data_IF_006373961595
#
_entry.id   IF_006373961595
#
_cell.length_a   1.000
_cell.length_b   1.000
_cell.length_c   1.000
_cell.angle_alpha   90.00
_cell.angle_beta   90.00
_cell.angle_gamma   90.00
#
_symmetry.space_group_name_H-M   'P 1'
#
loop_
_entity.id
_entity.type
_entity.pdbx_description
1 polymer ?
#
# COMPACT_ATOMS: atom_id res chain seq x y z
N UNK A 1 -20.52 81.75 -59.20
CA UNK A 1 -22.13 81.44 -57.78
C UNK A 1 -21.37 80.09 -58.12
N UNK A 2 -20.66 79.96 -56.40
CA UNK A 2 -20.83 78.77 -56.08
C UNK A 2 -20.62 77.03 -56.51
N UNK A 3 -19.47 76.64 -56.46
CA UNK A 3 -19.06 75.19 -57.18
C UNK A 3 -19.01 74.54 -55.91
N UNK A 4 -20.09 74.18 -55.80
CA UNK A 4 -19.59 72.80 -54.30
C UNK A 4 -18.55 71.57 -54.65
N UNK A 5 -17.90 71.74 -53.63
CA UNK A 5 -17.01 70.39 -53.36
C UNK A 5 -17.39 69.24 -52.07
N UNK A 6 -18.64 67.93 -52.48
CA UNK A 6 -18.12 67.27 -51.77
C UNK A 6 -17.03 66.05 -51.55
N UNK A 7 -16.48 66.31 -50.27
CA UNK A 7 -15.38 65.02 -50.09
C UNK A 7 -15.67 63.86 -49.57
N UNK A 8 -15.90 63.01 -50.50
CA UNK A 8 -16.13 61.15 -50.04
C UNK A 8 -14.97 61.16 -49.25
N UNK A 9 -15.01 60.26 -47.86
CA UNK A 9 -14.47 60.07 -46.87
C UNK A 9 -14.46 58.29 -47.17
N UNK A 10 -13.63 57.37 -47.79
CA UNK A 10 -13.63 56.12 -47.76
C UNK A 10 -12.59 55.70 -46.11
N UNK A 11 -13.79 55.18 -45.72
CA UNK A 11 -13.40 54.38 -44.32
C UNK A 11 -12.64 52.68 -44.50
N UNK A 12 -11.29 52.78 -44.46
CA UNK A 12 -10.97 51.41 -44.83
C UNK A 12 -10.93 50.40 -43.65
N UNK A 13 -11.94 49.08 -43.38
CA UNK A 13 -12.34 48.57 -42.57
C UNK A 13 -11.01 47.49 -42.27
N UNK A 14 -9.61 48.06 -41.39
CA UNK A 14 -8.81 46.99 -41.46
C UNK A 14 -9.33 45.70 -40.89
N UNK A 15 -9.64 44.47 -41.33
CA UNK A 15 -10.09 42.82 -40.28
C UNK A 15 -8.91 42.67 -40.01
N UNK A 16 -8.46 42.07 -38.73
CA UNK A 16 -7.07 41.63 -37.91
C UNK A 16 -7.67 40.37 -38.07
N UNK A 17 -7.70 39.64 -39.03
CA UNK A 17 -7.12 38.21 -38.98
C UNK A 17 -5.94 37.63 -37.36
N UNK A 18 -6.75 37.37 -36.68
CA UNK A 18 -6.48 36.48 -35.35
C UNK A 18 -5.59 35.15 -35.84
N UNK A 19 -4.29 35.41 -36.00
CA UNK A 19 -3.35 33.79 -36.07
C UNK A 19 -3.49 33.59 -34.98
N UNK A 20 -3.95 32.12 -34.85
CA UNK A 20 -3.92 31.67 -33.86
C UNK A 20 -2.52 30.35 -33.97
N UNK A 21 -1.43 30.81 -33.21
CA UNK A 21 -0.61 30.28 -33.56
C UNK A 21 -0.45 29.27 -32.26
N UNK A 22 -0.20 27.84 -33.38
CA UNK A 22 -0.18 26.55 -32.27
C UNK A 22 0.87 26.34 -31.78
N UNK A 23 1.01 26.65 -30.29
CA UNK A 23 2.05 26.57 -29.45
C UNK A 23 2.57 24.90 -29.35
N UNK A 24 3.44 24.60 -30.10
CA UNK A 24 3.77 22.95 -29.85
C UNK A 24 5.02 23.18 -28.37
N UNK A 25 4.50 23.00 -27.14
CA UNK A 25 4.87 22.49 -25.97
C UNK A 25 5.14 20.64 -25.91
N UNK A 26 6.15 20.42 -26.21
CA UNK A 26 6.92 19.21 -26.23
C UNK A 26 6.70 18.63 -24.63
N UNK A 27 6.21 17.58 -24.28
CA UNK A 27 6.50 17.10 -23.03
C UNK A 27 7.22 16.16 -23.05
N UNK A 28 8.36 15.93 -21.92
CA UNK A 28 9.65 15.29 -22.03
C UNK A 28 8.90 14.05 -20.77
N UNK A 29 8.92 12.87 -21.50
CA UNK A 29 8.73 11.88 -20.79
C UNK A 29 9.88 10.94 -20.18
N UNK A 30 10.70 10.81 -19.03
CA UNK A 30 11.53 10.04 -18.42
C UNK A 30 10.97 8.81 -17.87
N UNK A 31 11.74 7.50 -17.61
CA UNK A 31 11.17 6.36 -16.76
C UNK A 31 12.65 6.12 -16.29
N UNK A 32 12.50 5.61 -15.05
CA UNK A 32 14.06 5.03 -14.20
C UNK A 32 13.49 4.00 -13.56
N UNK A 33 14.36 2.53 -13.89
CA UNK A 33 14.38 1.60 -13.03
C UNK A 33 14.70 1.77 -11.36
N UNK A 34 14.17 1.95 -10.57
CA UNK A 34 14.24 2.12 -9.35
C UNK A 34 14.87 1.10 -8.82
N UNK A 35 14.73 -0.39 -9.08
CA UNK A 35 15.53 -1.64 -8.41
C UNK A 35 15.77 -2.69 -9.46
N UNK A 36 17.32 -3.18 -10.09
CA UNK A 36 17.42 -4.55 -10.26
C UNK A 36 17.18 -5.97 -9.57
N UNK A 37 16.65 -5.39 -8.45
CA UNK A 37 16.99 -6.46 -7.00
C UNK A 37 15.60 -7.52 -7.47
N UNK A 38 15.06 -8.66 -7.28
CA UNK A 38 14.30 -9.29 -6.94
C UNK A 38 14.09 -10.28 -5.75
N UNK A 39 13.31 -9.86 -5.31
CA UNK A 39 12.85 -10.27 -3.46
C UNK A 39 12.08 -10.91 -3.56
N UNK A 40 11.74 -12.19 -3.15
CA UNK A 40 10.18 -13.16 -3.03
C UNK A 40 10.36 -13.82 -1.67
N UNK A 41 9.40 -14.01 -1.14
CA UNK A 41 8.78 -15.10 0.01
C UNK A 41 9.81 -16.58 -1.02
N UNK A 42 10.31 -17.35 0.40
CA UNK A 42 10.91 -18.78 -0.01
C UNK A 42 9.48 -19.47 0.72
N UNK A 43 9.08 -19.18 1.33
CA UNK A 43 7.74 -19.75 2.46
C UNK A 43 6.68 -18.80 2.00
N UNK A 44 5.87 -19.19 1.86
CA UNK A 44 4.69 -18.83 0.83
C UNK A 44 3.62 -18.31 2.17
N UNK A 45 3.66 -19.17 3.30
CA UNK A 45 2.40 -18.97 4.25
C UNK A 45 2.87 -19.30 5.98
N UNK A 46 2.63 -18.58 6.70
CA UNK A 46 2.72 -18.73 8.32
C UNK A 46 1.69 -18.59 9.07
N UNK A 47 1.27 -19.22 10.00
CA UNK A 47 -0.06 -19.13 10.84
C UNK A 47 0.52 -18.85 11.97
N UNK A 48 -0.43 -17.73 12.76
CA UNK A 48 -0.52 -16.86 13.97
C UNK A 48 -1.44 -17.50 14.42
N UNK A 49 -1.25 -18.44 15.83
CA UNK A 49 -2.57 -19.19 16.32
C UNK A 49 -2.24 -19.00 17.52
N UNK A 50 -3.33 -18.22 18.21
CA UNK A 50 -3.71 -17.27 19.35
C UNK A 50 -3.91 -17.76 20.25
N UNK A 51 -4.46 -19.58 19.98
CA UNK A 51 -4.61 -20.86 20.80
C UNK A 51 -5.95 -20.34 21.45
N UNK A 52 -5.93 -21.42 22.47
CA UNK A 52 -7.52 -20.96 23.27
C UNK A 52 -7.31 -19.99 24.29
N UNK A 53 -8.51 -18.87 24.24
CA UNK A 53 -8.36 -17.36 25.02
C UNK A 53 -8.97 -17.63 26.09
N UNK A 54 -9.30 -17.26 27.40
CA UNK A 54 -10.02 -17.10 28.24
C UNK A 54 -10.58 -15.82 28.70
N UNK A 55 -11.59 -15.95 28.37
CA UNK A 55 -12.65 -14.30 27.98
C UNK A 55 -12.79 -13.95 30.13
N UNK A 56 -12.59 -14.80 30.93
CA UNK A 56 -13.33 -14.73 32.39
C UNK A 56 -11.79 -14.38 32.98
N UNK A 57 -10.25 -14.10 32.42
CA UNK A 57 -9.01 -13.96 32.92
C UNK A 57 -8.42 -13.42 31.91
N UNK A 58 -8.73 -11.91 31.17
CA UNK A 58 -8.55 -11.63 29.93
C UNK A 58 -6.90 -10.95 30.55
N UNK A 59 -5.92 -11.61 29.45
CA UNK A 59 -4.45 -11.36 29.67
C UNK A 59 -3.98 -11.11 28.03
N UNK A 60 -3.14 -9.93 27.31
CA UNK A 60 -2.38 -9.68 26.35
C UNK A 60 -1.85 -11.04 25.78
N UNK A 61 -2.46 -11.57 24.61
CA UNK A 61 -1.71 -12.69 24.05
C UNK A 61 -0.77 -12.55 22.78
N UNK A 62 0.52 -12.59 23.20
CA UNK A 62 1.63 -12.87 21.35
C UNK A 62 2.31 -13.59 21.39
N UNK A 63 2.01 -14.24 20.26
CA UNK A 63 2.18 -15.12 19.01
C UNK A 63 3.32 -14.60 17.84
N UNK A 64 3.94 -15.80 17.55
CA UNK A 64 5.10 -15.71 16.60
C UNK A 64 5.08 -16.64 15.47
N UNK A 65 5.26 -16.82 14.41
CA UNK A 65 5.35 -16.81 13.25
C UNK A 65 6.94 -16.49 12.47
N UNK A 66 7.66 -17.31 11.37
CA UNK A 66 8.42 -16.89 10.67
C UNK A 66 7.93 -17.00 9.41
N UNK A 67 8.48 -16.26 8.36
CA UNK A 67 8.50 -16.69 7.35
C UNK A 67 10.50 -16.40 6.60
N UNK A 68 11.03 -16.82 5.76
CA UNK A 68 11.49 -17.08 4.96
C UNK A 68 11.66 -16.14 3.54
N UNK A 69 12.89 -15.03 3.74
CA UNK A 69 12.36 -14.19 2.00
C UNK A 69 14.02 -14.24 1.42
N UNK A 70 14.19 -14.09 0.53
CA UNK A 70 15.07 -14.02 -0.31
C UNK A 70 15.17 -13.19 -1.50
N UNK A 71 16.63 -12.24 -1.34
CA UNK A 71 16.97 -11.23 -2.67
C UNK A 71 17.76 -11.83 -3.49
N UNK A 72 17.52 -11.79 -4.85
CA UNK A 72 18.03 -12.05 -6.31
C UNK A 72 18.24 -10.46 -6.99
N UNK A 73 18.59 -10.97 -7.94
CA UNK A 73 19.07 -9.67 -8.87
C UNK A 73 20.04 -9.54 -9.23
N UNK A 74 20.29 -8.17 -10.02
CA UNK A 74 21.78 -7.46 -10.03
C UNK A 74 22.65 -6.35 -8.93
N UNK A 75 21.47 -6.06 -7.65
CA UNK A 75 21.89 -5.65 -6.47
C UNK A 75 23.09 -6.33 -5.75
N UNK A 76 23.92 -5.81 -4.89
CA UNK A 76 24.39 -6.58 -3.49
C UNK A 76 25.15 -5.54 -2.45
N UNK A 77 24.82 -5.61 -1.81
CA UNK A 77 23.60 -6.00 -1.08
C UNK A 77 21.97 -5.91 -1.80
N UNK A 78 21.50 -6.31 -1.97
CA UNK A 78 19.75 -5.70 -1.82
C UNK A 78 18.87 -4.98 -0.62
N UNK A 79 18.14 -3.89 -0.55
CA UNK A 79 17.74 -3.76 -0.03
C UNK A 79 15.71 -3.98 0.05
N UNK A 80 14.94 -4.50 0.56
CA UNK A 80 13.85 -4.34 0.84
C UNK A 80 13.10 -4.16 1.86
N UNK A 81 11.56 -3.73 1.38
CA UNK A 81 10.24 -3.35 2.17
C UNK A 81 9.40 -4.44 2.05
N UNK A 82 8.59 -4.64 3.62
CA UNK A 82 7.91 -5.48 3.43
C UNK A 82 6.34 -4.55 4.21
N UNK A 83 5.30 -4.91 3.35
CA UNK A 83 4.32 -4.42 3.78
C UNK A 83 2.89 -5.46 3.95
N UNK A 84 1.74 -4.77 4.57
CA UNK A 84 0.79 -5.55 4.09
C UNK A 84 -0.14 -4.84 3.38
N UNK A 85 -1.82 -5.58 3.53
CA UNK A 85 -3.49 -5.05 3.38
C UNK A 85 -3.97 -4.80 4.50
N UNK A 86 -2.93 -4.91 5.79
CA UNK A 86 -3.81 -4.71 6.69
C UNK A 86 -5.32 -6.29 7.18
N UNK A 87 -4.98 -7.19 6.66
CA UNK A 87 -5.95 -7.76 6.45
C UNK A 87 -7.46 -8.60 5.75
N UNK A 88 -8.36 -9.25 5.15
CA UNK A 88 -9.74 -9.09 4.57
C UNK A 88 -10.99 -8.27 4.92
N UNK A 89 -10.53 -8.13 6.57
CA UNK A 89 -11.45 -7.51 7.56
C UNK A 89 -11.36 -6.68 7.98
N UNK A 90 -10.39 -5.55 7.25
CA UNK A 90 -9.79 -4.23 8.33
C UNK A 90 -10.93 -3.15 8.37
N UNK A 91 -10.67 -2.19 9.24
CA UNK A 91 -11.27 -1.07 9.31
C UNK A 91 -10.37 0.67 8.58
N UNK A 92 -9.60 0.21 8.20
CA UNK A 92 -8.32 1.27 7.35
C UNK A 92 -6.93 0.96 8.07
N UNK A 93 -5.81 1.86 8.00
CA UNK A 93 -4.44 1.49 8.89
C UNK A 93 -4.67 1.12 9.36
N UNK A 94 -3.99 -0.09 9.91
CA UNK A 94 -3.50 -0.91 10.87
C UNK A 94 -4.60 -0.73 11.88
N UNK A 95 -6.04 -1.39 11.00
CA UNK A 95 -7.43 -1.44 11.58
C UNK A 95 -7.62 -3.08 11.86
N UNK A 96 -6.78 -3.78 12.21
CA UNK A 96 -6.51 -5.59 11.51
C UNK A 96 -7.85 -5.73 12.32
N UNK A 97 -8.37 -6.98 11.84
CA UNK A 97 -9.26 -7.57 13.10
C UNK A 97 -9.98 -9.21 11.95
N UNK A 98 -9.86 -9.95 13.20
CA UNK A 98 -10.47 -11.30 12.53
C UNK A 98 -11.98 -11.48 12.88
N UNK A 99 -12.77 -12.04 11.64
CA UNK A 99 -14.46 -12.07 11.53
C UNK A 99 -14.34 -13.40 12.48
N UNK A 100 -16.11 -13.77 13.44
CA UNK A 100 -16.03 -14.81 13.59
C UNK A 100 -16.79 -15.54 12.49
N UNK A 101 -15.88 -16.91 12.19
CA UNK A 101 -16.25 -18.07 11.37
C UNK A 101 -17.66 -18.12 10.84
N UNK A 102 -18.37 -18.44 12.13
CA UNK A 102 -20.03 -18.80 12.23
C UNK A 102 -21.44 -17.50 12.48
N UNK A 103 -20.66 -16.08 12.85
CA UNK A 103 -21.43 -15.04 13.25
C UNK A 103 -20.79 -13.80 12.61
N UNK A 104 -21.14 -13.49 11.16
CA UNK A 104 -20.55 -12.30 9.98
C UNK A 104 -20.89 -11.42 10.71
N UNK A 105 -20.38 -10.63 11.05
CA UNK A 105 -20.45 -8.98 11.37
C UNK A 105 -19.80 -9.11 12.96
N UNK A 106 -19.13 -10.05 13.63
CA UNK A 106 -18.48 -10.02 14.70
C UNK A 106 -16.90 -10.23 14.36
N UNK A 107 -16.07 -9.09 15.30
CA UNK A 107 -15.22 -8.89 14.76
C UNK A 107 -13.87 -8.88 16.29
N UNK A 108 -13.04 -9.51 15.88
CA UNK A 108 -11.65 -9.60 16.96
C UNK A 108 -10.85 -8.89 16.94
N UNK A 109 -10.49 -7.87 17.33
CA UNK A 109 -9.03 -7.01 16.81
C UNK A 109 -7.99 -7.13 16.90
N UNK A 110 -6.72 -7.33 16.53
CA UNK A 110 -5.14 -7.79 16.59
C UNK A 110 -4.35 -6.68 16.14
N UNK A 111 -2.97 -6.81 16.61
CA UNK A 111 -2.22 -6.26 15.94
C UNK A 111 -0.72 -7.18 14.99
N UNK A 112 -0.39 -6.61 14.09
CA UNK A 112 0.46 -7.05 13.53
C UNK A 112 2.07 -6.55 13.48
N UNK A 113 3.30 -7.19 13.76
CA UNK A 113 4.60 -6.71 13.39
C UNK A 113 5.49 -7.53 12.86
N UNK A 114 6.21 -6.58 12.10
CA UNK A 114 7.34 -7.54 11.22
C UNK A 114 8.86 -7.18 11.59
N UNK A 115 9.60 -8.11 12.10
CA UNK A 115 10.87 -7.84 12.49
C UNK A 115 11.52 -9.05 11.32
N UNK A 116 12.79 -8.49 10.56
CA UNK A 116 12.87 -6.66 10.22
C UNK A 116 11.85 -6.75 9.20
N UNK A 117 11.07 -5.61 9.45
CA UNK A 117 10.01 -4.79 8.04
C UNK A 117 10.94 -4.27 6.60
N UNK A 118 11.95 -4.05 7.27
CA UNK A 118 13.02 -3.67 6.39
C UNK A 118 14.79 -3.97 6.40
N UNK A 119 15.26 -4.52 5.51
CA UNK A 119 16.75 -4.71 5.92
C UNK A 119 17.45 -4.66 4.61
N UNK A 120 18.95 -4.87 4.42
CA UNK A 120 19.97 -4.62 3.32
C UNK A 120 20.62 -5.95 3.37
N UNK A 121 19.88 -6.90 2.76
CA UNK A 121 21.06 -8.22 3.09
C UNK A 121 21.58 -8.71 1.56
N UNK A 122 22.81 -9.74 1.86
CA UNK A 122 23.75 -9.95 0.79
C UNK A 122 22.46 -10.90 0.10
N UNK A 123 23.00 -10.84 -2.02
CA UNK A 123 22.00 -11.63 -2.81
C UNK A 123 22.47 -12.70 -2.51
N UNK A 124 21.18 -13.63 -3.01
CA UNK A 124 21.49 -15.16 -2.36
C UNK A 124 21.38 -15.90 -1.53
N UNK A 125 21.27 -15.28 0.00
CA UNK A 125 21.46 -15.44 1.00
C UNK A 125 19.66 -15.10 1.80
N UNK A 126 19.03 -16.17 2.50
CA UNK A 126 17.95 -16.18 3.21
C UNK A 126 18.23 -15.66 4.65
N UNK A 127 16.58 -15.51 4.33
CA UNK A 127 16.55 -13.97 5.78
C UNK A 127 15.56 -14.22 5.97
N UNK A 128 15.61 -14.56 7.12
CA UNK A 128 14.07 -14.74 8.13
C UNK A 128 13.27 -13.28 8.64
N UNK A 129 11.92 -13.38 8.43
CA UNK A 129 10.93 -12.50 8.89
C UNK A 129 10.00 -12.89 9.78
N UNK A 130 10.27 -12.23 11.28
CA UNK A 130 9.33 -12.91 12.12
C UNK A 130 8.36 -11.87 12.22
N UNK A 131 7.25 -12.57 12.39
CA UNK A 131 5.87 -11.98 12.40
C UNK A 131 5.64 -12.07 13.71
N UNK A 132 5.20 -10.98 14.35
CA UNK A 132 4.14 -11.14 15.62
C UNK A 132 3.03 -10.46 15.49
N UNK A 133 2.22 -11.20 15.99
CA UNK A 133 0.49 -10.91 16.43
C UNK A 133 0.19 -10.74 17.78
N UNK A 134 -0.60 -9.76 18.02
CA UNK A 134 -0.79 -9.50 19.41
C UNK A 134 -2.23 -9.25 19.25
N UNK A 135 -2.94 -10.04 20.60
CA UNK A 135 -4.16 -9.76 20.70
C UNK A 135 -4.22 -9.33 22.26
N UNK A 136 -5.33 -8.47 22.22
CA UNK A 136 -5.44 -7.65 23.90
C UNK A 136 -5.82 -8.26 24.78
N UNK A 137 -6.43 -8.48 25.87
CA UNK A 137 -6.81 -8.90 26.57
C UNK A 137 -8.25 -8.48 26.60
N UNK A 138 -8.08 -6.97 26.98
CA UNK A 138 -9.50 -6.52 26.70
C UNK A 138 -10.57 -6.54 25.34
N UNK A 139 -9.98 -6.94 24.51
CA UNK A 139 -11.06 -7.26 23.05
C UNK A 139 -11.40 -8.48 23.05
N UNK A 140 -11.00 -9.32 23.41
CA UNK A 140 -11.24 -10.54 24.09
C UNK A 140 -12.31 -11.20 24.96
N UNK A 141 -12.31 -10.00 26.32
CA UNK A 141 -12.64 -10.22 27.07
C UNK A 141 -14.35 -10.09 27.12
N UNK A 142 -14.77 -9.64 26.16
CA UNK A 142 -16.26 -9.10 25.75
C UNK A 142 -16.29 -10.21 24.08
N UNK A 143 -15.41 -10.51 23.60
CA UNK A 143 -15.80 -11.52 22.77
C UNK A 143 -16.57 -12.74 22.45
N UNK A 144 -17.49 -12.80 21.55
CA UNK A 144 -18.41 -14.08 21.78
C UNK A 144 -17.21 -15.23 21.70
N UNK A 145 -17.82 -16.38 22.26
CA UNK A 145 -17.18 -17.72 22.25
C UNK A 145 -17.26 -18.43 20.68
N UNK A 146 -16.13 -18.45 20.00
CA UNK A 146 -16.04 -19.26 19.08
C UNK A 146 -14.54 -19.20 17.88
N UNK A 147 -15.07 -19.45 16.73
CA UNK A 147 -13.43 -19.24 16.06
C UNK A 147 -13.58 -18.08 15.30
N UNK A 148 -12.19 -17.53 15.18
CA UNK A 148 -11.82 -16.02 14.39
C UNK A 148 -10.78 -16.57 13.54
N UNK A 149 -11.27 -15.72 12.27
CA UNK A 149 -10.47 -16.20 11.05
C UNK A 149 -10.35 -15.01 10.27
N UNK A 150 -8.61 -15.12 9.60
CA UNK A 150 -8.52 -13.52 8.72
C UNK A 150 -7.65 -14.04 8.39
N UNK A 151 -7.45 -13.48 7.07
CA UNK A 151 -6.26 -13.42 6.02
C UNK A 151 -5.47 -12.17 5.35
N UNK A 152 -3.98 -12.22 6.28
CA UNK A 152 -3.38 -10.92 5.85
C UNK A 152 -2.68 -11.19 4.44
N UNK A 153 -2.48 -10.24 3.49
CA UNK A 153 -1.24 -10.35 2.07
C UNK A 153 -0.34 -9.38 2.73
N UNK A 154 1.19 -10.52 2.47
CA UNK A 154 2.41 -9.81 2.76
C UNK A 154 2.90 -9.46 1.39
N UNK A 155 3.03 -7.63 1.26
CA UNK A 155 3.84 -7.69 -0.06
C UNK A 155 5.23 -7.67 0.19
N UNK A 156 5.73 -7.91 -0.55
CA UNK A 156 7.33 -7.37 -0.67
C UNK A 156 8.11 -6.82 -1.77
N UNK A 157 8.39 -5.24 -1.75
CA UNK A 157 9.38 -4.17 -2.55
C UNK A 157 10.67 -4.41 -2.09
N UNK A 158 11.24 -4.22 -3.32
CA UNK A 158 13.01 -4.26 -3.92
C UNK A 158 13.79 -3.44 -3.98
#
# INVERSE_FOLDING_TARGET
MMIRRSLLIFVLFFATAQVCLAANVPMNISATVLSKSICRFVTKTATLDFGNLDPTSPSDVVVNATLTLRCQGSANPATYLITDDDGLYETGVDGNRMQHATIPGNFLPYAVTYTPATATIPKNINQSLTITGTLLGADYATAISGVYNDTVTLTIAP
#
